data_IF_726379390050
#
_entry.id   IF_726379390050
#
_cell.length_a   1.000
_cell.length_b   1.000
_cell.length_c   1.000
_cell.angle_alpha   90.00
_cell.angle_beta   90.00
_cell.angle_gamma   90.00
#
_symmetry.space_group_name_H-M   'P 1'
#
loop_
_entity.id
_entity.type
_entity.pdbx_description
1 polymer ?
#
# COMPACT_ATOMS: atom_id res chain seq x y z
N UNK A 1 -37.35 17.75 34.66
CA UNK A 1 -36.53 17.58 35.57
C UNK A 1 -35.97 15.32 35.23
N UNK A 2 -34.80 15.68 34.15
CA UNK A 2 -33.79 16.13 34.25
C UNK A 2 -33.09 15.81 32.74
N UNK A 3 -32.56 16.82 32.11
CA UNK A 3 -31.63 16.72 31.06
C UNK A 3 -30.53 16.45 31.86
N UNK A 4 -29.12 15.97 30.94
CA UNK A 4 -27.82 15.78 30.98
C UNK A 4 -27.21 14.32 31.18
N UNK A 5 -26.27 13.51 30.79
CA UNK A 5 -25.67 14.69 30.20
C UNK A 5 -24.52 13.04 29.05
N UNK A 6 -24.55 13.52 27.43
CA UNK A 6 -23.37 12.82 26.89
C UNK A 6 -21.89 12.90 27.31
N UNK A 7 -21.24 11.78 27.94
CA UNK A 7 -19.68 12.08 28.20
C UNK A 7 -19.22 10.55 27.30
N UNK A 8 -18.50 10.61 26.42
CA UNK A 8 -17.19 10.28 25.82
C UNK A 8 -17.12 9.06 26.42
N UNK A 9 -17.74 7.79 25.37
CA UNK A 9 -16.69 6.94 25.47
C UNK A 9 -15.84 7.21 24.21
N UNK A 10 -14.87 7.99 24.06
CA UNK A 10 -13.69 7.51 22.88
C UNK A 10 -12.81 6.98 22.85
N UNK A 11 -13.48 5.09 22.37
CA UNK A 11 -12.39 4.54 22.12
C UNK A 11 -11.58 4.68 21.18
N UNK A 12 -10.53 5.38 22.01
CA UNK A 12 -9.22 5.52 21.28
C UNK A 12 -8.37 3.73 20.82
N UNK A 13 -9.07 3.73 19.50
CA UNK A 13 -8.12 2.88 18.80
C UNK A 13 -6.73 3.05 18.23
N UNK A 14 -5.71 3.00 19.38
CA UNK A 14 -4.79 2.95 17.83
C UNK A 14 -4.11 1.40 18.27
N UNK A 15 -3.40 1.36 17.16
CA UNK A 15 -3.11 -0.52 16.80
C UNK A 15 -3.61 -1.02 15.72
N UNK A 16 -3.82 -0.31 14.46
CA UNK A 16 -3.94 -1.16 13.53
C UNK A 16 -2.36 -1.30 12.44
N UNK A 17 -1.87 -2.34 12.85
CA UNK A 17 -0.71 -2.86 12.53
C UNK A 17 -0.54 -3.27 10.83
N UNK A 18 0.02 -2.47 10.20
CA UNK A 18 0.43 -2.23 8.37
C UNK A 18 1.58 -3.15 8.28
N UNK A 19 1.39 -4.25 8.21
CA UNK A 19 2.31 -5.00 8.47
C UNK A 19 2.57 -5.20 6.43
N UNK A 20 3.37 -5.05 5.93
CA UNK A 20 3.49 -5.55 4.25
C UNK A 20 5.00 -6.43 4.54
N UNK A 21 4.35 -7.51 3.57
CA UNK A 21 5.91 -9.29 3.74
C UNK A 21 6.05 -7.67 2.65
N UNK A 22 7.33 -8.53 2.21
CA UNK A 22 8.52 -8.49 1.34
C UNK A 22 7.59 -8.52 -0.17
N UNK A 23 7.26 -7.40 -1.02
CA UNK A 23 6.57 -7.29 -2.35
C UNK A 23 7.58 -8.20 -3.26
N UNK A 24 8.37 -7.71 -3.32
CA UNK A 24 9.42 -8.40 -4.64
C UNK A 24 9.39 -9.70 -5.17
N UNK A 25 9.18 -10.55 -4.44
CA UNK A 25 8.59 -11.87 -4.72
C UNK A 25 7.29 -12.14 -5.70
N UNK A 26 6.51 -11.17 -5.71
CA UNK A 26 5.29 -11.41 -5.56
C UNK A 26 4.29 -10.43 -6.69
N UNK A 27 5.75 -9.81 -7.51
CA UNK A 27 5.20 -8.97 -8.09
C UNK A 27 5.33 -9.61 -9.99
N UNK A 28 4.57 -8.80 -10.71
CA UNK A 28 5.02 -9.25 -12.24
C UNK A 28 6.51 -9.56 -12.61
N UNK A 29 7.48 -8.95 -12.30
CA UNK A 29 8.63 -8.19 -12.77
C UNK A 29 9.49 -9.87 -11.99
N UNK A 30 9.30 -10.26 -11.09
CA UNK A 30 9.80 -11.73 -10.54
C UNK A 30 9.16 -12.68 -10.93
N UNK A 31 7.84 -12.78 -11.56
CA UNK A 31 7.19 -14.33 -12.26
C UNK A 31 8.10 -15.11 -12.62
N UNK A 32 8.87 -14.72 -13.71
CA UNK A 32 9.88 -15.38 -14.81
C UNK A 32 10.95 -16.52 -13.40
N UNK A 33 11.74 -15.61 -12.96
CA UNK A 33 12.69 -16.06 -11.72
C UNK A 33 11.56 -17.23 -10.38
N UNK A 34 10.66 -16.87 -10.27
CA UNK A 34 9.87 -17.33 -9.30
C UNK A 34 8.97 -18.90 -9.87
N UNK A 35 8.31 -18.39 -11.05
CA UNK A 35 7.65 -19.07 -11.63
C UNK A 35 6.21 -19.35 -11.35
N UNK A 36 5.89 -17.86 -10.50
CA UNK A 36 4.41 -17.98 -10.84
C UNK A 36 3.71 -17.46 -11.18
N UNK A 37 2.42 -17.80 -11.29
CA UNK A 37 1.23 -17.04 -12.48
C UNK A 37 0.29 -17.34 -11.67
N UNK A 38 -0.99 -16.65 -12.16
CA UNK A 38 -2.51 -16.56 -11.77
C UNK A 38 -2.82 -18.32 -11.16
N UNK A 39 -2.76 -18.98 -12.22
CA UNK A 39 -2.66 -20.76 -12.22
C UNK A 39 -1.84 -21.25 -11.46
N UNK A 40 -0.35 -20.69 -10.83
CA UNK A 40 -0.07 -21.61 -9.64
C UNK A 40 0.66 -20.17 -9.11
N UNK A 41 0.24 -19.58 -8.13
CA UNK A 41 0.70 -18.55 -7.35
C UNK A 41 1.67 -18.64 -5.97
N UNK A 42 2.16 -20.22 -5.73
CA UNK A 42 2.83 -20.76 -5.32
C UNK A 42 4.48 -20.98 -5.87
N UNK A 43 4.24 -20.52 -6.95
CA UNK A 43 5.72 -20.56 -7.98
C UNK A 43 6.00 -21.75 -7.72
N UNK A 44 7.46 -21.61 -8.23
CA UNK A 44 8.20 -22.87 -7.97
C UNK A 44 8.86 -23.65 -6.76
N UNK A 45 9.02 -24.39 -6.11
CA UNK A 45 9.39 -25.14 -5.18
C UNK A 45 10.77 -25.66 -4.95
N UNK A 46 11.10 -25.53 -6.01
CA UNK A 46 12.51 -25.54 -6.17
C UNK A 46 13.71 -24.65 -5.86
N UNK A 47 13.15 -23.54 -5.93
CA UNK A 47 13.56 -22.59 -5.73
C UNK A 47 13.81 -21.74 -3.90
N UNK A 48 14.49 -21.50 -3.42
CA UNK A 48 14.64 -21.44 -1.57
C UNK A 48 14.03 -19.87 -1.40
N UNK A 49 13.77 -19.10 -2.02
CA UNK A 49 13.92 -18.00 -2.12
C UNK A 49 12.04 -17.79 -1.60
N UNK A 50 11.57 -18.28 -3.36
CA UNK A 50 10.29 -18.66 -3.08
C UNK A 50 9.69 -19.85 -1.95
N UNK A 51 10.11 -20.55 -1.44
CA UNK A 51 9.62 -21.06 -0.30
C UNK A 51 9.83 -20.56 1.05
N UNK A 52 10.51 -19.99 1.14
CA UNK A 52 10.81 -18.93 2.12
C UNK A 52 9.67 -17.66 2.43
N UNK A 53 9.42 -16.97 1.03
CA UNK A 53 8.29 -15.80 1.52
C UNK A 53 6.90 -16.65 1.12
N UNK A 54 7.10 -17.36 0.67
CA UNK A 54 5.09 -18.45 0.45
C UNK A 54 5.24 -19.02 2.53
N UNK A 55 6.37 -19.10 3.33
CA UNK A 55 6.21 -19.03 4.92
C UNK A 55 5.77 -18.08 5.37
N UNK A 56 6.51 -16.92 5.07
CA UNK A 56 6.44 -15.48 5.49
C UNK A 56 4.80 -15.07 4.91
N UNK A 57 4.34 -15.20 4.25
CA UNK A 57 2.93 -14.68 3.84
C UNK A 57 1.87 -15.76 5.01
N UNK A 58 2.23 -17.28 5.33
CA UNK A 58 1.66 -17.76 6.36
C UNK A 58 1.73 -17.24 7.69
N UNK A 59 2.57 -16.67 7.57
CA UNK A 59 3.24 -16.88 8.78
C UNK A 59 2.60 -14.81 9.10
N UNK A 60 2.29 -14.35 8.22
CA UNK A 60 1.39 -12.90 8.51
C UNK A 60 0.06 -13.31 8.20
N UNK A 61 -0.50 -14.88 7.50
CA UNK A 61 -2.00 -15.23 7.74
C UNK A 61 -2.00 -15.47 9.23
N UNK A 62 -1.36 -16.03 9.72
CA UNK A 62 -1.74 -16.36 11.67
C UNK A 62 -1.87 -15.38 12.31
N UNK A 63 -0.76 -14.08 12.22
CA UNK A 63 -0.50 -12.82 12.68
C UNK A 63 -2.25 -12.34 12.62
N UNK A 64 -2.55 -12.02 11.35
CA UNK A 64 -4.12 -11.60 10.72
C UNK A 64 -4.76 -12.09 11.22
N UNK A 65 -4.98 -13.40 11.67
CA UNK A 65 -6.23 -13.99 12.47
C UNK A 65 -6.47 -13.85 13.84
N UNK A 66 -5.00 -13.78 14.24
CA UNK A 66 -4.82 -13.29 15.70
C UNK A 66 -5.55 -11.74 15.82
N UNK A 67 -5.45 -11.32 14.89
CA UNK A 67 -5.63 -9.47 15.29
C UNK A 67 -6.43 -9.39 15.25
N UNK A 68 -7.43 -10.36 13.95
CA UNK A 68 -8.87 -10.21 14.06
C UNK A 68 -9.58 -10.92 15.07
N UNK A 69 -9.09 -12.08 15.56
CA UNK A 69 -9.85 -12.60 16.58
C UNK A 69 -10.14 -11.42 18.27
N UNK A 70 -8.84 -10.83 18.32
CA UNK A 70 -8.71 -9.83 19.14
C UNK A 70 -9.42 -8.81 19.25
N UNK A 71 -10.27 -8.67 17.83
CA UNK A 71 -11.35 -7.39 17.49
C UNK A 71 -10.21 -6.19 17.09
N UNK A 72 -9.49 -6.50 16.60
CA UNK A 72 -8.60 -5.50 15.91
C UNK A 72 -8.46 -5.66 14.55
N UNK A 73 -8.89 -4.24 13.47
CA UNK A 73 -9.04 -4.22 12.36
C UNK A 73 -7.47 -4.12 11.54
N UNK A 74 -6.83 -4.52 10.61
CA UNK A 74 -5.68 -4.52 9.67
C UNK A 74 -6.11 -4.05 8.30
N UNK A 75 -4.71 -4.18 7.89
CA UNK A 75 -4.79 -3.41 6.38
C UNK A 75 -3.40 -3.82 5.87
N UNK A 76 -2.92 -4.76 5.16
CA UNK A 76 -1.91 -5.40 4.23
C UNK A 76 -2.10 -4.78 2.88
N UNK A 77 -0.97 -3.95 2.59
CA UNK A 77 -0.50 -3.27 1.35
C UNK A 77 0.44 -4.10 0.53
N UNK A 78 -0.16 -4.46 -0.85
CA UNK A 78 1.08 -4.68 -1.99
C UNK A 78 1.06 -3.93 -2.88
N UNK A 79 1.95 -3.84 -3.86
CA UNK A 79 1.93 -3.13 -5.49
C UNK A 79 0.75 -3.73 -6.02
N UNK A 80 -0.27 -3.27 -6.77
CA UNK A 80 -1.33 -3.65 -7.49
C UNK A 80 -1.05 -5.19 -8.62
N UNK A 81 -0.03 -5.09 -8.82
CA UNK A 81 0.27 -6.52 -9.53
C UNK A 81 1.14 -7.80 -9.11
N UNK A 82 0.79 -7.70 -7.39
CA UNK A 82 1.37 -8.74 -7.10
C UNK A 82 0.14 -9.98 -7.15
N UNK A 83 0.78 -10.93 -6.85
CA UNK A 83 -0.48 -12.16 -6.87
C UNK A 83 -0.34 -12.69 -5.99
N UNK A 84 0.10 -11.93 -4.74
CA UNK A 84 -0.50 -12.62 -3.37
C UNK A 84 -1.76 -12.76 -2.55
N UNK A 85 -2.55 -12.64 -3.52
CA UNK A 85 -4.09 -12.38 -3.13
C UNK A 85 -4.38 -13.92 -3.62
N UNK A 86 -3.79 -14.74 -5.28
CA UNK A 86 -4.23 -15.55 -5.60
C UNK A 86 -3.84 -16.94 -4.46
N UNK A 87 -2.80 -16.52 -3.54
CA UNK A 87 -2.02 -17.45 -2.74
C UNK A 87 -3.12 -18.04 -1.48
N UNK A 88 -3.39 -19.35 -2.01
CA UNK A 88 -4.88 -20.29 -1.20
C UNK A 88 -4.92 -19.66 0.10
N UNK A 89 -3.55 -20.02 1.32
CA UNK A 89 -3.71 -19.46 2.23
C UNK A 89 -4.37 -17.84 2.77
N UNK A 90 -4.19 -16.60 1.82
CA UNK A 90 -4.00 -15.46 2.27
C UNK A 90 -5.32 -15.63 1.43
N UNK A 91 -6.07 -15.74 0.18
CA UNK A 91 -7.41 -15.61 -0.38
C UNK A 91 -8.16 -16.32 1.06
N UNK A 92 -7.75 -17.40 0.88
CA UNK A 92 -9.18 -18.24 2.54
C UNK A 92 -9.10 -17.11 3.03
N UNK A 93 -8.22 -16.49 4.23
CA UNK A 93 -7.97 -15.95 5.23
C UNK A 93 -9.10 -14.24 5.09
N UNK A 94 -8.96 -13.56 3.44
CA UNK A 94 -9.36 -12.12 3.44
C UNK A 94 -10.81 -12.75 3.29
N UNK A 95 -11.70 -13.61 2.44
CA UNK A 95 -12.50 -14.19 2.31
C UNK A 95 -13.24 -14.68 3.42
N UNK A 96 -12.85 -15.06 4.72
CA UNK A 96 -13.43 -15.45 5.93
C UNK A 96 -13.38 -14.10 6.65
N UNK A 97 -12.44 -13.31 6.68
CA UNK A 97 -12.43 -12.09 7.41
C UNK A 97 -13.76 -11.03 7.10
N UNK A 98 -14.25 -11.31 5.32
CA UNK A 98 -14.44 -10.41 4.79
C UNK A 98 -14.23 -9.25 4.58
N UNK A 99 -12.72 -9.29 4.34
CA UNK A 99 -11.61 -8.36 4.37
C UNK A 99 -11.83 -7.64 2.66
N UNK A 100 -12.03 -6.54 2.52
CA UNK A 100 -12.38 -5.64 1.11
C UNK A 100 -10.47 -5.33 0.37
N UNK A 101 -11.05 -4.96 -0.90
CA UNK A 101 -9.50 -4.61 -1.73
C UNK A 101 -10.17 -3.09 -1.56
N UNK A 102 -9.17 -2.15 -1.23
CA UNK A 102 -9.07 -0.51 -1.70
C UNK A 102 -8.04 -0.31 -2.57
N UNK A 103 -8.12 0.04 -3.80
CA UNK A 103 -7.49 0.24 -4.61
C UNK A 103 -6.75 1.89 -4.65
N UNK A 104 -5.83 2.36 -4.42
CA UNK A 104 -5.37 3.14 -4.46
C UNK A 104 -3.68 3.82 -5.05
N UNK A 105 -3.73 5.06 -5.88
CA UNK A 105 -2.55 5.51 -6.25
C UNK A 105 -1.90 6.55 -4.99
N UNK A 106 -0.66 6.04 -4.91
CA UNK A 106 0.17 7.02 -4.04
C UNK A 106 0.26 8.52 -3.75
N UNK A 107 0.58 8.74 -5.47
CA UNK A 107 0.93 9.93 -5.70
C UNK A 107 -0.53 10.85 -5.48
N UNK A 108 -2.10 10.08 -5.26
CA UNK A 108 -3.12 10.90 -4.95
C UNK A 108 -3.07 11.38 -3.44
N UNK A 109 -1.86 11.08 -2.60
CA UNK A 109 -1.32 11.01 -1.08
C UNK A 109 -0.23 11.64 -1.09
N UNK A 110 0.33 12.41 -2.02
CA UNK A 110 1.44 13.35 -1.63
C UNK A 110 2.90 12.58 -2.54
N UNK A 111 2.97 11.15 -3.15
CA UNK A 111 4.12 10.65 -3.65
C UNK A 111 4.46 11.10 -5.06
N UNK A 112 6.14 11.24 -5.30
CA UNK A 112 6.15 11.64 -6.36
C UNK A 112 6.07 10.49 -7.66
N UNK A 113 5.37 9.32 -7.51
CA UNK A 113 5.07 8.88 -8.63
C UNK A 113 3.89 8.66 -8.25
N UNK A 114 2.86 8.14 -9.17
CA UNK A 114 1.09 7.08 -9.25
C UNK A 114 1.51 6.04 -9.27
N UNK A 115 2.60 5.63 -8.40
CA UNK A 115 2.31 3.87 -7.79
C UNK A 115 0.99 3.35 -7.79
N UNK A 116 0.73 2.77 -8.19
CA UNK A 116 -1.01 1.68 -7.86
C UNK A 116 -0.79 1.14 -6.78
N UNK A 117 -0.93 0.92 -5.44
CA UNK A 117 -1.41 0.07 -3.84
C UNK A 117 -2.76 -0.85 -4.25
N UNK A 118 -2.55 -1.83 -4.06
CA UNK A 118 -4.17 -2.06 -3.34
C UNK A 118 -3.73 -2.68 -1.47
N UNK A 119 -4.48 -1.96 -0.61
CA UNK A 119 -4.46 -2.59 0.32
C UNK A 119 -5.84 -3.51 0.74
N UNK A 120 -5.84 -4.50 1.13
CA UNK A 120 -7.04 -5.41 1.58
C UNK A 120 -6.79 -5.21 3.32
N UNK A 121 -7.90 -5.08 3.45
CA UNK A 121 -8.43 -4.48 5.09
C UNK A 121 -9.86 -5.01 5.49
N UNK A 122 -9.89 -5.17 6.47
CA UNK A 122 -11.06 -5.27 7.60
C UNK A 122 -11.89 -3.94 8.68
N UNK A 123 -11.18 -2.78 7.75
CA UNK A 123 -11.70 -1.78 8.67
C UNK A 123 -12.62 -1.09 7.46
N UNK A 124 -13.24 -0.06 8.24
CA UNK A 124 -14.62 0.22 7.40
C UNK A 124 -14.32 1.80 6.60
N UNK A 125 -13.12 2.04 7.98
CA UNK A 125 -12.69 3.50 7.23
C UNK A 125 -11.77 3.59 6.07
N UNK A 126 -10.96 2.41 5.74
CA UNK A 126 -10.38 2.08 4.46
C UNK A 126 -11.00 1.97 3.44
N UNK A 127 -12.36 1.91 3.59
CA UNK A 127 -12.92 1.94 2.34
C UNK A 127 -13.28 3.10 1.66
N UNK A 128 -13.23 4.32 2.13
CA UNK A 128 -13.50 5.52 1.74
C UNK A 128 -12.24 6.13 0.71
N UNK A 129 -10.53 5.54 1.60
CA UNK A 129 -9.94 5.89 0.39
C UNK A 129 -9.51 5.65 -0.97
N UNK A 130 -10.60 4.45 -1.40
CA UNK A 130 -10.39 4.09 -2.40
C UNK A 130 -11.81 4.90 -3.45
N UNK A 131 -12.52 5.37 -3.04
CA UNK A 131 -13.28 6.65 -3.23
C UNK A 131 -13.19 8.06 -3.41
N UNK A 132 -12.18 8.56 -2.97
CA UNK A 132 -11.82 10.04 -2.78
C UNK A 132 -10.67 10.17 -3.68
N UNK A 133 -10.33 10.17 -4.82
CA UNK A 133 -10.01 11.47 -5.39
C UNK A 133 -10.12 11.26 -6.65
N UNK A 134 -10.71 12.49 -6.91
CA UNK A 134 -11.33 12.53 -8.17
C UNK A 134 -10.64 13.30 -9.16
N UNK A 135 -10.74 13.26 -10.78
CA UNK A 135 -9.70 14.34 -11.12
C UNK A 135 -9.18 15.91 -10.86
N UNK A 136 -10.59 16.45 -10.63
CA UNK A 136 -10.98 17.44 -10.38
C UNK A 136 -10.15 17.87 -8.56
N UNK A 137 -10.28 17.13 -7.91
CA UNK A 137 -9.44 16.68 -6.80
C UNK A 137 -7.90 16.63 -6.70
N UNK A 138 -7.47 16.09 -7.69
CA UNK A 138 -6.37 16.26 -7.80
C UNK A 138 -5.71 17.25 -8.46
N UNK A 139 -6.39 18.06 -9.64
CA UNK A 139 -6.00 18.88 -10.02
C UNK A 139 -5.92 20.20 -8.95
N UNK A 140 -7.10 20.39 -7.89
CA UNK A 140 -6.84 21.10 -7.15
C UNK A 140 -5.59 20.77 -6.42
N UNK A 141 -5.42 19.88 -5.58
CA UNK A 141 -4.11 19.25 -5.03
C UNK A 141 -3.26 19.49 -5.48
N UNK A 142 -2.73 19.84 -6.67
CA UNK A 142 -1.81 20.52 -8.00
C UNK A 142 -1.52 21.69 -7.59
N UNK A 143 -2.74 22.28 -7.70
CA UNK A 143 -2.50 23.95 -7.50
C UNK A 143 -2.43 24.84 -6.71
N UNK A 144 -2.96 24.11 -5.78
CA UNK A 144 -2.67 24.32 -4.08
C UNK A 144 -1.20 23.95 -3.41
N UNK A 145 -0.95 22.86 -4.01
CA UNK A 145 1.08 22.49 -4.10
C UNK A 145 1.72 23.55 -4.93
N UNK A 146 1.16 24.43 -6.20
CA UNK A 146 2.11 25.28 -6.71
C UNK A 146 1.64 26.71 -6.00
N UNK A 147 0.50 26.93 -5.44
CA UNK A 147 0.40 27.97 -4.34
C UNK A 147 1.25 28.13 -3.42
N UNK A 148 1.53 27.21 -2.35
CA UNK A 148 1.78 27.01 -1.26
C UNK A 148 3.36 26.72 -1.94
N UNK A 149 3.90 27.29 -2.63
CA UNK A 149 5.51 27.35 -2.95
C UNK A 149 6.34 26.04 -2.52
N UNK A 150 5.62 24.92 -2.03
CA UNK A 150 6.63 23.88 -1.39
C UNK A 150 7.67 23.52 -2.31
N UNK A 151 8.80 23.90 -2.46
CA UNK A 151 9.83 23.51 -3.32
C UNK A 151 9.98 22.17 -3.27
N UNK A 152 10.00 21.39 -3.95
CA UNK A 152 10.23 20.06 -4.11
C UNK A 152 11.80 19.89 -4.66
N UNK A 153 12.71 19.52 -3.35
CA UNK A 153 14.06 19.41 -3.75
C UNK A 153 14.03 17.84 -3.59
N UNK A 154 14.45 17.36 -5.39
CA UNK A 154 14.53 15.89 -5.78
C UNK A 154 15.89 15.90 -5.13
N UNK A 155 16.29 14.78 -4.07
CA UNK A 155 17.54 14.39 -3.83
C UNK A 155 17.99 12.73 -4.95
N UNK A 156 19.01 12.75 -5.32
CA UNK A 156 19.17 11.62 -5.84
C UNK A 156 21.03 11.71 -5.66
N UNK A 157 21.17 10.12 -5.77
CA UNK A 157 22.48 10.21 -6.02
C UNK A 157 23.25 9.33 -7.41
N UNK A 158 23.58 10.78 -8.27
CA UNK A 158 24.36 10.35 -9.58
C UNK A 158 25.09 8.94 -10.14
N UNK A 159 25.25 8.62 -11.02
CA UNK A 159 26.01 7.40 -11.54
C UNK A 159 27.65 7.38 -11.10
N UNK A 160 28.36 8.97 -10.42
CA UNK A 160 29.40 8.69 -9.82
C UNK A 160 29.64 8.64 -8.11
N UNK A 161 28.17 8.63 -7.70
CA UNK A 161 28.09 8.87 -6.38
C UNK A 161 27.51 9.94 -5.68
N UNK A 162 27.69 11.23 -6.27
CA UNK A 162 27.61 12.33 -6.02
C UNK A 162 26.10 13.03 -5.63
N UNK A 163 25.84 12.97 -4.36
CA UNK A 163 24.10 13.30 -4.00
C UNK A 163 24.14 14.52 -4.70
N UNK A 164 23.16 14.82 -5.40
CA UNK A 164 22.46 16.03 -6.07
C UNK A 164 21.34 16.19 -5.63
N UNK A 165 20.63 18.02 -5.65
CA UNK A 165 20.01 18.55 -4.95
C UNK A 165 18.96 18.98 -6.13
N UNK A 166 17.82 18.61 -6.89
CA UNK A 166 17.54 19.33 -8.45
C UNK A 166 15.73 19.94 -7.22
N UNK A 167 16.07 21.33 -7.74
CA UNK A 167 15.17 22.49 -7.46
C UNK A 167 13.99 22.35 -8.40
N UNK A 168 12.87 22.31 -8.80
CA UNK A 168 12.14 22.84 -9.77
C UNK A 168 11.88 24.02 -9.50
N UNK A 169 12.03 24.48 -11.08
CA UNK A 169 10.88 24.74 -11.86
C UNK A 169 11.64 24.50 -13.42
N UNK A 170 10.68 23.88 -14.46
CA UNK A 170 10.91 24.51 -15.64
C UNK A 170 11.31 25.77 -15.88
N UNK A 171 12.28 26.62 -15.98
CA UNK A 171 12.57 28.10 -16.62
C UNK A 171 12.82 27.20 -17.98
N UNK A 172 12.24 27.84 -19.16
CA UNK A 172 13.01 27.46 -20.43
C UNK A 172 14.59 27.63 -20.50
N UNK A 173 14.30 27.03 -21.96
CA UNK A 173 15.82 27.37 -22.81
C UNK A 173 17.21 26.50 -22.51
N UNK A 174 17.81 25.80 -23.06
CA UNK A 174 19.00 26.31 -23.76
C UNK A 174 18.97 24.99 -24.79
N UNK A 175 19.56 25.47 -25.97
CA UNK A 175 19.73 24.37 -27.43
C UNK A 175 20.93 23.33 -27.43
N UNK A 176 20.79 22.61 -27.15
CA UNK A 176 21.77 21.82 -28.85
C UNK A 176 20.84 20.14 -28.91
#
# INVERSE_FOLDING_TARGET
MCLSNISQTFFSFPHATSQGPPCSSWVYLSRSSTGRCCLRPKGSNKNKKVRAQNRLVRRLCYALEFAFRRGLFYAVEQPASSLMPEYKPFKKLLRRHGAVRVHIYLGAFGAPTLKPVVIWTTSPFLRQLGEVVTVERRDQLRSIRSQLNLKLVRRYVDKRGDLRVDAWPFTSQEPF
#
